data_IF_329495531925
#
_entry.id   IF_329495531925
#
_cell.length_a   1.000
_cell.length_b   1.000
_cell.length_c   1.000
_cell.angle_alpha   90.00
_cell.angle_beta   90.00
_cell.angle_gamma   90.00
#
_symmetry.space_group_name_H-M   'P 1'
#
loop_
_entity.id
_entity.type
_entity.pdbx_description
1 polymer ?
#
# COMPACT_ATOMS: atom_id res chain seq x y z
N UNK A 1 11.86 -17.26 4.85
CA UNK A 1 12.33 -15.64 4.65
C UNK A 1 14.13 -15.85 4.06
N UNK A 2 14.23 -14.50 3.77
CA UNK A 2 16.36 -15.11 3.62
C UNK A 2 16.62 -14.73 5.11
N UNK A 3 16.20 -14.38 5.82
CA UNK A 3 16.75 -14.52 7.82
C UNK A 3 16.65 -15.77 7.99
N UNK A 4 16.00 -16.75 7.51
CA UNK A 4 15.99 -18.13 7.93
C UNK A 4 17.20 -18.65 6.68
N UNK A 5 17.08 -18.09 5.46
CA UNK A 5 18.23 -19.20 4.65
C UNK A 5 19.76 -18.84 5.51
N UNK A 6 19.99 -17.08 5.68
CA UNK A 6 21.51 -16.80 6.52
C UNK A 6 21.30 -17.16 7.89
N UNK A 7 20.24 -17.44 8.92
CA UNK A 7 20.54 -17.85 10.17
C UNK A 7 20.49 -19.05 10.77
N UNK A 8 19.73 -19.70 10.09
CA UNK A 8 19.15 -21.11 10.34
C UNK A 8 19.25 -21.96 9.60
N UNK A 9 19.14 -23.70 9.82
CA UNK A 9 19.64 -24.36 9.37
C UNK A 9 19.12 -24.98 7.85
N UNK A 10 17.73 -24.44 7.90
CA UNK A 10 17.04 -24.83 6.54
C UNK A 10 17.72 -24.51 5.00
N UNK A 11 17.84 -25.51 4.17
CA UNK A 11 17.64 -25.44 2.60
C UNK A 11 17.08 -24.01 1.96
N UNK A 12 17.25 -23.73 0.70
CA UNK A 12 16.84 -23.06 -0.37
C UNK A 12 15.36 -23.34 -0.50
N UNK A 13 15.24 -24.56 -0.47
CA UNK A 13 14.27 -25.60 -1.26
C UNK A 13 13.41 -25.61 -0.26
N UNK A 14 13.62 -25.91 0.76
CA UNK A 14 13.16 -25.78 2.45
C UNK A 14 11.85 -24.56 2.21
N UNK A 15 12.34 -23.67 2.09
CA UNK A 15 12.55 -22.45 2.24
C UNK A 15 11.26 -21.79 1.57
N UNK A 16 11.85 -22.03 0.42
CA UNK A 16 10.61 -21.42 -0.84
C UNK A 16 9.66 -22.40 -0.64
N UNK A 17 9.82 -23.58 -0.74
CA UNK A 17 7.88 -24.50 -0.58
C UNK A 17 7.32 -23.40 0.90
N UNK A 18 7.74 -23.42 1.67
CA UNK A 18 7.08 -22.89 3.07
C UNK A 18 6.77 -21.31 2.36
N UNK A 19 7.47 -20.91 1.49
CA UNK A 19 6.71 -19.24 1.28
C UNK A 19 6.50 -19.33 0.24
N UNK A 20 6.27 -20.42 -1.17
CA UNK A 20 5.30 -21.01 -2.25
C UNK A 20 5.70 -20.14 -3.06
N UNK A 21 7.12 -20.01 -3.13
CA UNK A 21 7.74 -19.09 -4.13
C UNK A 21 8.80 -19.94 -5.23
N UNK A 22 9.42 -19.81 -5.79
CA UNK A 22 9.99 -20.80 -6.79
C UNK A 22 11.55 -20.62 -6.52
N UNK A 23 12.41 -21.31 -6.55
CA UNK A 23 13.70 -21.40 -6.14
C UNK A 23 14.65 -20.36 -6.76
N UNK A 24 14.01 -20.48 -7.81
CA UNK A 24 15.15 -19.10 -8.81
C UNK A 24 14.77 -17.66 -8.31
N UNK A 25 13.23 -17.28 -7.74
CA UNK A 25 12.60 -16.13 -7.26
C UNK A 25 13.46 -16.33 -5.77
N UNK A 26 13.70 -17.43 -4.89
CA UNK A 26 14.29 -17.25 -3.96
C UNK A 26 16.08 -16.76 -3.77
N UNK A 27 16.48 -17.55 -4.71
CA UNK A 27 17.97 -16.67 -5.14
C UNK A 27 18.21 -15.57 -5.56
N UNK A 28 16.99 -14.82 -6.34
CA UNK A 28 17.58 -13.61 -6.75
C UNK A 28 17.09 -12.76 -5.29
N UNK A 29 16.08 -13.29 -4.38
CA UNK A 29 15.98 -12.21 -3.57
C UNK A 29 17.22 -12.58 -2.49
N UNK A 30 17.80 -13.36 -1.78
CA UNK A 30 19.03 -13.95 -1.84
C UNK A 30 20.35 -12.82 -1.67
N UNK A 31 20.66 -13.13 -3.40
CA UNK A 31 21.68 -11.96 -3.60
C UNK A 31 20.96 -10.60 -3.81
N UNK A 32 19.89 -10.23 -3.62
CA UNK A 32 19.90 -8.64 -3.31
C UNK A 32 19.61 -8.24 -2.18
N UNK A 33 19.53 -9.53 -1.42
CA UNK A 33 19.65 -9.06 0.34
C UNK A 33 21.15 -8.89 1.05
N UNK A 34 22.23 -9.83 0.08
CA UNK A 34 23.61 -9.27 -0.04
C UNK A 34 24.12 -8.47 -0.47
N UNK A 35 23.54 -7.79 -1.30
CA UNK A 35 23.64 -6.43 -1.68
C UNK A 35 23.33 -5.00 -1.28
N UNK A 36 21.92 -5.03 -0.68
CA UNK A 36 21.35 -4.47 -0.09
C UNK A 36 21.00 -4.56 1.49
N UNK A 37 21.22 -5.64 1.90
CA UNK A 37 20.61 -5.96 3.36
C UNK A 37 19.16 -5.65 3.21
N UNK A 38 18.80 -5.63 4.41
CA UNK A 38 16.95 -5.37 4.64
C UNK A 38 16.50 -4.47 3.59
N UNK A 39 17.20 -3.32 3.36
CA UNK A 39 16.79 -2.07 2.32
C UNK A 39 16.27 -2.75 0.79
N UNK A 40 16.85 -4.10 0.46
CA UNK A 40 16.56 -4.48 -0.71
C UNK A 40 14.85 -5.42 -0.65
N UNK A 41 14.27 -5.24 0.45
CA UNK A 41 12.82 -5.56 0.32
C UNK A 41 12.01 -3.95 1.20
N UNK A 42 12.37 -3.04 1.70
CA UNK A 42 12.15 -1.85 1.73
C UNK A 42 11.68 -1.62 0.64
N UNK A 43 10.26 -1.43 0.20
CA UNK A 43 9.64 -1.18 -1.21
C UNK A 43 9.33 0.66 -1.16
N UNK A 44 10.76 0.82 -2.25
CA UNK A 44 10.75 2.30 -2.10
C UNK A 44 9.62 2.83 -3.07
N UNK A 45 9.02 3.22 -2.00
CA UNK A 45 8.06 4.40 -2.16
C UNK A 45 8.73 5.09 -1.58
N UNK A 46 9.96 6.12 -2.50
CA UNK A 46 10.25 6.89 -2.11
C UNK A 46 9.40 8.31 -1.49
N UNK A 47 9.09 8.68 -0.85
CA UNK A 47 8.10 9.71 -0.42
C UNK A 47 9.16 10.80 -0.56
N UNK A 48 9.53 11.35 -1.42
CA UNK A 48 9.92 13.07 -1.63
C UNK A 48 9.22 14.20 -0.97
N UNK A 49 9.78 14.30 -0.32
CA UNK A 49 9.76 16.17 0.53
C UNK A 49 9.36 17.26 -0.37
N UNK A 50 7.96 18.00 -0.46
CA UNK A 50 7.86 19.08 -1.19
C UNK A 50 9.28 19.79 -1.43
N UNK A 51 10.03 20.13 -0.26
CA UNK A 51 11.14 20.65 -0.38
C UNK A 51 12.25 20.26 -0.76
N UNK A 52 12.16 18.75 -1.04
CA UNK A 52 13.50 18.23 -1.91
C UNK A 52 12.95 18.02 -3.89
N UNK A 53 11.60 18.22 -3.79
CA UNK A 53 10.86 18.03 -5.23
C UNK A 53 11.26 19.69 -5.92
N UNK A 54 10.89 20.48 -4.80
CA UNK A 54 11.48 21.77 -5.60
C UNK A 54 12.85 22.56 -5.83
N UNK A 55 13.79 22.06 -4.79
CA UNK A 55 15.09 21.87 -5.20
C UNK A 55 15.86 21.20 -6.42
N UNK A 56 14.84 19.99 -6.98
CA UNK A 56 15.07 19.03 -8.06
C UNK A 56 14.54 19.61 -9.32
N UNK A 57 13.45 20.76 -9.26
CA UNK A 57 13.05 21.59 -10.22
C UNK A 57 13.60 22.71 -10.05
N UNK A 58 14.18 23.40 -9.54
CA UNK A 58 15.22 24.67 -9.41
C UNK A 58 16.47 24.46 -9.84
N UNK A 59 16.85 23.09 -9.28
CA UNK A 59 18.38 22.75 -10.51
C UNK A 59 18.09 22.42 -11.60
N UNK A 60 16.88 21.99 -12.29
CA UNK A 60 16.69 21.97 -13.72
C UNK A 60 16.38 23.43 -14.53
N UNK A 61 15.78 24.27 -13.77
CA UNK A 61 15.81 25.80 -14.48
C UNK A 61 16.87 26.57 -14.29
N UNK A 62 17.70 26.06 -13.36
CA UNK A 62 18.64 26.92 -12.97
C UNK A 62 20.33 26.11 -13.78
N UNK A 63 20.61 25.02 -13.95
CA UNK A 63 21.44 24.37 -14.84
C UNK A 63 21.04 24.23 -16.35
N UNK A 64 19.99 24.17 -16.54
CA UNK A 64 19.34 23.72 -17.74
C UNK A 64 18.90 22.01 -17.98
N UNK A 65 19.25 21.39 -17.14
CA UNK A 65 19.65 19.40 -17.67
C UNK A 65 18.00 19.41 -18.09
N UNK A 66 18.61 17.65 -18.55
CA UNK A 66 17.24 17.12 -18.79
C UNK A 66 17.25 16.47 -18.02
N UNK A 67 15.72 16.25 -17.84
CA UNK A 67 15.43 15.08 -16.73
C UNK A 67 16.16 14.02 -16.31
N UNK A 68 16.16 12.88 -17.24
CA UNK A 68 17.54 11.92 -17.26
C UNK A 68 18.40 12.35 -16.33
N UNK A 69 19.39 13.39 -17.04
CA UNK A 69 20.46 13.84 -15.74
C UNK A 69 20.17 13.61 -14.33
N UNK A 70 19.12 14.93 -14.24
CA UNK A 70 18.91 15.42 -13.10
C UNK A 70 18.09 13.67 -12.04
N UNK A 71 17.73 13.00 -12.89
CA UNK A 71 17.53 12.00 -12.21
C UNK A 71 18.55 10.84 -11.88
N UNK A 72 19.80 10.89 -12.69
CA UNK A 72 21.18 10.32 -12.02
C UNK A 72 21.70 11.24 -10.58
N UNK A 73 21.42 12.96 -11.09
CA UNK A 73 22.24 13.30 -10.28
C UNK A 73 21.65 12.92 -9.09
N UNK A 74 20.46 13.17 -8.82
CA UNK A 74 19.69 12.99 -7.34
C UNK A 74 19.15 11.51 -6.99
N UNK A 75 19.71 10.76 -7.97
CA UNK A 75 19.56 9.23 -7.90
C UNK A 75 18.00 9.33 -7.52
N UNK A 76 16.92 9.56 -8.04
CA UNK A 76 15.83 9.39 -8.53
C UNK A 76 15.58 8.16 -9.89
N UNK A 77 14.81 7.56 -9.22
CA UNK A 77 14.49 5.83 -9.89
C UNK A 77 13.92 5.67 -11.39
N UNK A 78 13.44 6.85 -11.93
CA UNK A 78 12.72 7.56 -13.08
C UNK A 78 12.38 8.71 -12.70
N UNK A 79 12.77 9.19 -14.51
CA UNK A 79 13.03 10.42 -14.91
C UNK A 79 11.74 11.06 -14.90
N UNK A 80 10.52 9.84 -14.91
CA UNK A 80 8.98 10.25 -15.55
C UNK A 80 8.43 10.63 -14.28
N UNK A 81 9.38 10.86 -12.87
CA UNK A 81 8.95 11.01 -11.90
C UNK A 81 9.02 12.51 -11.84
N UNK A 82 10.05 12.81 -12.56
CA UNK A 82 10.49 14.51 -12.00
C UNK A 82 9.29 15.20 -13.21
N UNK A 83 9.42 14.79 -14.53
CA UNK A 83 8.20 15.45 -15.24
C UNK A 83 6.76 15.47 -14.83
N UNK A 84 6.77 14.44 -13.87
CA UNK A 84 5.36 14.64 -13.04
C UNK A 84 5.28 15.28 -12.07
N UNK A 85 6.56 15.70 -11.37
CA UNK A 85 6.22 16.83 -10.17
C UNK A 85 5.97 18.16 -10.89
N UNK A 86 7.22 18.68 -12.62
CA UNK A 86 6.66 19.36 -12.76
C UNK A 86 5.42 19.92 -13.65
N UNK A 87 4.76 19.17 -13.86
CA UNK A 87 3.43 18.83 -14.20
C UNK A 87 2.32 19.39 -13.30
N UNK A 88 2.68 18.66 -12.10
CA UNK A 88 1.86 18.85 -11.20
C UNK A 88 2.05 19.91 -10.44
N UNK A 89 3.61 21.18 -10.68
CA UNK A 89 3.29 22.63 -10.33
C UNK A 89 3.15 23.32 -11.10
N UNK A 90 3.39 23.42 -12.39
CA UNK A 90 2.64 23.82 -13.46
C UNK A 90 1.16 24.46 -13.37
N UNK A 91 0.47 22.92 -12.57
CA UNK A 91 -1.15 22.70 -12.70
C UNK A 91 -1.89 23.38 -11.40
N UNK A 92 -0.47 23.12 -10.26
CA UNK A 92 -1.10 24.09 -8.79
C UNK A 92 -0.27 24.87 -8.56
N UNK A 93 0.87 24.83 -8.32
CA UNK A 93 1.98 25.39 -7.61
C UNK A 93 2.60 24.45 -6.62
N UNK A 94 3.02 24.92 -5.33
CA UNK A 94 3.06 24.17 -4.74
C UNK A 94 2.45 22.90 -3.55
N UNK A 95 1.12 23.77 -3.45
CA UNK A 95 0.64 23.00 -3.17
C UNK A 95 0.18 21.55 -3.74
N UNK A 96 0.40 21.87 -5.23
CA UNK A 96 -0.23 20.62 -5.63
C UNK A 96 1.67 19.24 -5.84
N UNK A 97 1.92 20.08 -5.32
CA UNK A 97 3.57 19.17 -4.90
C UNK A 97 3.41 18.36 -3.75
N UNK A 98 2.85 19.18 -2.98
CA UNK A 98 2.44 18.58 -1.26
C UNK A 98 1.59 16.98 -1.57
N UNK A 99 1.98 16.28 -1.50
CA UNK A 99 1.34 15.06 -1.13
C UNK A 99 0.50 14.75 -0.18
N UNK A 100 -1.33 14.91 -0.58
CA UNK A 100 -2.08 15.12 0.00
C UNK A 100 -2.38 13.96 0.93
N UNK A 101 -2.62 13.54 1.81
CA UNK A 101 -2.88 12.20 2.25
C UNK A 101 -4.25 12.09 2.14
N UNK A 102 -4.53 11.56 0.63
CA UNK A 102 -5.22 11.09 0.67
C UNK A 102 -6.21 10.12 1.41
N UNK A 103 -7.29 10.84 2.85
CA UNK A 103 -7.32 9.87 4.00
C UNK A 103 -8.67 8.20 3.32
N UNK A 104 -7.57 7.22 3.56
CA UNK A 104 -8.32 6.24 3.20
C UNK A 104 -10.03 6.60 3.74
N UNK A 105 -10.72 6.86 2.89
CA UNK A 105 -11.92 6.94 3.31
C UNK A 105 -12.46 5.38 3.83
N UNK A 106 -11.88 5.60 5.20
CA UNK A 106 -12.45 4.26 6.08
C UNK A 106 -14.33 3.86 6.10
N UNK A 107 -14.20 2.86 4.86
CA UNK A 107 -15.64 2.52 5.04
C UNK A 107 -15.77 2.20 6.47
N UNK A 108 -17.05 3.13 7.03
CA UNK A 108 -17.90 2.51 8.24
C UNK A 108 -18.52 1.51 7.87
N UNK A 109 -18.28 0.28 8.22
CA UNK A 109 -19.13 -0.84 7.65
C UNK A 109 -20.28 -1.01 9.22
N UNK A 110 -21.33 0.07 8.48
CA UNK A 110 -22.41 -0.26 9.42
C UNK A 110 -23.27 -1.70 9.86
N UNK A 111 -22.56 -2.49 10.33
CA UNK A 111 -23.19 -3.42 10.90
C UNK A 111 -24.52 -3.49 10.78
N UNK A 112 -25.66 -3.52 10.11
CA UNK A 112 -26.58 -3.89 10.09
C UNK A 112 -27.05 -5.59 10.50
N UNK A 113 -27.36 -5.59 11.96
CA UNK A 113 -27.62 -6.96 12.54
C UNK A 113 -29.42 -7.07 11.65
N UNK A 114 -28.98 -8.15 10.68
CA UNK A 114 -30.47 -8.94 10.06
C UNK A 114 -30.88 -10.06 11.00
N UNK A 115 -31.87 -9.40 11.53
CA UNK A 115 -32.46 -10.53 12.52
C UNK A 115 -32.73 -11.55 11.24
N UNK A 116 -32.65 -13.18 11.17
CA UNK A 116 -33.34 -13.86 10.05
C UNK A 116 -33.94 -15.20 11.40
N UNK A 117 -35.50 -15.10 11.11
CA UNK A 117 -36.15 -15.66 11.86
C UNK A 117 -36.24 -17.32 11.66
N UNK A 118 -35.96 -18.59 12.95
CA UNK A 118 -36.34 -19.52 12.54
C UNK A 118 -37.40 -20.11 13.08
N UNK A 119 -38.65 -20.45 12.91
CA UNK A 119 -40.44 -20.64 13.35
C UNK A 119 -39.97 -21.80 14.71
N UNK A 120 -41.29 -21.69 15.72
CA UNK A 120 -42.07 -23.04 15.79
C UNK A 120 -43.21 -22.72 15.18
N UNK A 121 -43.65 -24.10 14.11
CA UNK A 121 -45.23 -24.38 13.86
C UNK A 121 -45.63 -24.99 14.97
N UNK A 122 -47.11 -25.52 14.76
CA UNK A 122 -48.42 -24.98 15.06
C UNK A 122 -48.98 -25.47 16.61
N UNK A 123 -49.58 -24.76 17.21
CA UNK A 123 -51.43 -25.53 17.54
C UNK A 123 -51.96 -24.54 17.58
N UNK A 124 -53.18 -24.98 17.35
CA UNK A 124 -54.65 -24.05 17.48
C UNK A 124 -55.16 -24.50 18.99
N UNK A 125 -55.76 -23.77 19.62
CA UNK A 125 -56.87 -23.65 20.41
C UNK A 125 -56.66 -22.24 21.06
N UNK A 126 -57.98 -21.24 20.88
CA UNK A 126 -59.40 -21.64 20.92
C UNK A 126 -59.90 -21.41 22.28
N UNK A 127 -59.56 -20.74 22.72
CA UNK A 127 -61.32 -19.83 23.92
C UNK A 127 -60.49 -19.24 24.48
N UNK A 128 -61.52 -17.88 24.23
CA UNK A 128 -62.92 -17.17 24.99
C UNK A 128 -62.45 -16.84 26.23
N UNK A 129 -62.62 -15.45 26.37
CA UNK A 129 -63.31 -14.14 27.78
C UNK A 129 -63.36 -12.90 26.94
N UNK A 130 -64.71 -12.79 26.62
CA UNK A 130 -64.96 -11.17 26.90
C UNK A 130 -64.89 -10.55 28.34
N UNK A 131 -64.50 -9.41 28.34
CA UNK A 131 -65.60 -8.75 29.25
C UNK A 131 -64.87 -6.89 29.03
N UNK A 132 -65.81 -6.31 28.45
CA UNK A 132 -65.75 -4.59 28.63
C UNK A 132 -67.14 -4.62 29.32
N UNK A 133 -66.37 -3.32 30.49
CA UNK A 133 -67.90 -3.00 31.25
C UNK A 133 -67.13 -1.72 32.26
N UNK A 134 -67.36 -0.30 31.30
CA UNK A 134 -67.67 1.03 32.27
C UNK A 134 -66.80 1.86 32.85
#
# INVERSE_FOLDING_TARGET
SVLRYKYGNESMGEISKGVNVHESIFSVWVRLYEHQGESAFIKSYTTYSTKFKMDVLNYINEMGTSYRETAAIFNISSHETIRKWQLRFEQGGIDALETKKKGHLSMKTESKKTESKNNPVPTEESVDSLQAKV
#
